data_IF_163048921189
#
_entry.id   IF_163048921189
#
_cell.length_a   1.000
_cell.length_b   1.000
_cell.length_c   1.000
_cell.angle_alpha   90.00
_cell.angle_beta   90.00
_cell.angle_gamma   90.00
#
_symmetry.space_group_name_H-M   'P 1'
#
loop_
_entity.id
_entity.type
_entity.pdbx_description
1 polymer ?
#
# COMPACT_ATOMS: atom_id res chain seq x y z
N UNK A 1 21.87 -14.15 -1.20
CA UNK A 1 21.34 -14.56 -2.39
C UNK A 1 21.00 -13.52 -3.85
N UNK A 2 20.98 -14.32 -4.60
CA UNK A 2 20.28 -13.53 -5.71
C UNK A 2 21.54 -14.47 -7.26
N UNK A 3 20.72 -15.47 -7.70
CA UNK A 3 20.58 -16.07 -8.89
C UNK A 3 19.06 -16.94 -9.10
N UNK A 4 18.43 -16.11 -10.05
CA UNK A 4 17.78 -16.56 -10.62
C UNK A 4 16.19 -15.88 -10.67
N UNK A 5 16.08 -14.37 -10.03
CA UNK A 5 14.66 -13.63 -10.66
C UNK A 5 14.65 -14.06 -12.50
N UNK A 6 13.81 -15.00 -12.56
CA UNK A 6 13.14 -14.70 -13.88
C UNK A 6 11.96 -14.63 -14.06
N UNK A 7 12.21 -13.47 -15.05
CA UNK A 7 10.66 -12.98 -15.51
C UNK A 7 9.63 -13.76 -15.80
N UNK A 8 9.80 -14.64 -16.84
CA UNK A 8 8.54 -15.84 -17.46
C UNK A 8 8.27 -16.33 -16.00
N UNK A 9 9.18 -16.92 -15.10
CA UNK A 9 8.50 -17.57 -13.82
C UNK A 9 7.89 -16.84 -13.19
N UNK A 10 8.05 -15.44 -12.44
CA UNK A 10 6.97 -14.20 -12.27
C UNK A 10 5.68 -14.20 -13.09
N UNK A 11 5.76 -13.86 -14.36
CA UNK A 11 4.66 -13.74 -15.22
C UNK A 11 3.71 -15.51 -15.19
N UNK A 12 4.28 -16.62 -14.88
CA UNK A 12 3.58 -17.15 -14.97
C UNK A 12 2.74 -17.85 -13.78
N UNK A 13 3.19 -17.29 -12.57
CA UNK A 13 2.95 -17.08 -11.38
C UNK A 13 1.83 -15.94 -11.44
N UNK A 14 1.67 -14.52 -11.35
CA UNK A 14 0.87 -13.85 -11.02
C UNK A 14 0.42 -14.09 -12.21
N UNK A 15 -0.13 -14.12 -13.75
CA UNK A 15 -1.06 -14.25 -14.24
C UNK A 15 -1.90 -14.95 -14.13
N UNK A 16 -2.06 -16.27 -13.08
CA UNK A 16 -2.42 -17.31 -12.32
C UNK A 16 -3.13 -16.65 -10.85
N UNK A 17 -2.38 -15.97 -10.06
CA UNK A 17 -2.16 -15.90 -8.66
C UNK A 17 -3.10 -14.28 -8.72
N UNK A 18 -2.81 -13.61 -9.76
CA UNK A 18 -3.36 -12.07 -9.43
C UNK A 18 -4.74 -11.94 -9.49
N UNK A 19 -5.94 -13.23 -10.80
CA UNK A 19 -7.30 -13.35 -10.67
C UNK A 19 -8.14 -13.74 -9.75
N UNK A 20 -7.37 -14.80 -9.02
CA UNK A 20 -7.66 -15.51 -7.72
C UNK A 20 -7.98 -14.73 -6.87
N UNK A 21 -6.63 -13.83 -6.60
CA UNK A 21 -6.58 -12.75 -5.34
C UNK A 21 -7.98 -11.51 -5.53
N UNK A 22 -7.86 -11.57 -6.96
CA UNK A 22 -9.42 -9.92 -7.27
C UNK A 22 -10.43 -10.79 -6.83
N UNK A 23 -10.59 -11.84 -7.29
CA UNK A 23 -11.90 -13.03 -7.46
C UNK A 23 -12.04 -12.77 -5.63
N UNK A 24 -11.28 -13.26 -5.26
CA UNK A 24 -11.70 -13.47 -3.39
C UNK A 24 -11.80 -12.19 -2.82
N UNK A 25 -11.20 -10.82 -3.17
CA UNK A 25 -11.92 -9.85 -2.65
C UNK A 25 -13.10 -9.28 -3.19
N UNK A 26 -13.30 -9.55 -4.76
CA UNK A 26 -14.70 -9.05 -5.03
C UNK A 26 -15.58 -9.98 -4.16
N UNK A 27 -15.34 -11.03 -4.29
CA UNK A 27 -16.37 -12.06 -3.24
C UNK A 27 -16.49 -11.35 -1.51
N UNK A 28 -15.58 -10.88 -1.18
CA UNK A 28 -15.43 -10.33 0.55
C UNK A 28 -16.62 -9.07 0.38
N UNK A 29 -15.80 -8.05 -0.67
CA UNK A 29 -17.04 -6.98 -0.97
C UNK A 29 -18.73 -7.47 -1.46
N UNK A 30 -18.95 -8.21 -1.99
CA UNK A 30 -19.83 -8.67 -2.30
C UNK A 30 -20.73 -9.16 -0.72
N UNK A 31 -20.14 -9.54 0.08
CA UNK A 31 -20.67 -9.81 1.57
C UNK A 31 -20.78 -9.00 2.11
N UNK A 32 -20.35 -7.48 2.30
CA UNK A 32 -20.82 -6.53 2.95
C UNK A 32 -22.69 -5.90 2.65
N UNK A 33 -23.19 -5.64 3.54
CA UNK A 33 -24.93 -5.37 3.47
C UNK A 33 -24.77 -4.48 2.23
N UNK A 34 -26.16 -5.06 1.70
CA UNK A 34 -26.78 -4.14 0.51
C UNK A 34 -26.93 -2.46 0.48
N UNK A 35 -27.13 -2.42 1.75
CA UNK A 35 -26.98 -0.73 1.85
C UNK A 35 -25.39 -0.41 1.87
N UNK A 36 -24.62 -0.80 2.34
CA UNK A 36 -23.24 -0.18 2.08
C UNK A 36 -22.75 -0.71 0.44
N UNK A 37 -23.25 -1.75 -0.12
CA UNK A 37 -22.90 -1.81 -1.60
C UNK A 37 -23.66 -0.90 -2.23
N UNK A 38 -24.76 -0.37 -2.28
CA UNK A 38 -25.48 0.47 -2.92
C UNK A 38 -24.88 2.10 -2.49
N UNK A 39 -23.76 2.16 -1.59
CA UNK A 39 -22.96 3.66 -1.43
C UNK A 39 -22.52 3.76 -3.22
N UNK A 40 -22.29 4.82 -3.89
CA UNK A 40 -21.77 4.88 -5.04
C UNK A 40 -20.07 5.14 -4.69
N UNK A 41 -19.33 5.51 -3.51
CA UNK A 41 -18.04 5.11 -3.34
C UNK A 41 -17.60 3.63 -3.36
N UNK A 42 -18.46 2.55 -2.55
CA UNK A 42 -18.39 0.96 -3.13
C UNK A 42 -18.43 0.62 -4.57
N UNK A 43 -19.45 1.05 -5.15
CA UNK A 43 -19.47 0.65 -6.64
C UNK A 43 -18.56 1.09 -7.82
N UNK A 44 -18.23 2.15 -7.03
CA UNK A 44 -17.03 2.72 -7.85
C UNK A 44 -15.30 1.85 -7.62
N UNK A 45 -15.65 1.20 -6.71
CA UNK A 45 -14.39 0.54 -6.25
C UNK A 45 -14.65 -0.84 -6.75
N UNK A 46 -15.97 -1.02 -6.42
CA UNK A 46 -16.31 -3.02 -7.54
C UNK A 46 -16.11 -2.58 -9.01
N UNK A 47 -16.19 -1.16 -9.33
CA UNK A 47 -16.16 -1.40 -10.84
C UNK A 47 -14.41 -1.02 -11.35
N UNK A 48 -13.76 -0.57 -10.35
CA UNK A 48 -12.22 -0.80 -10.54
C UNK A 48 -11.74 -2.29 -10.32
N UNK A 49 -11.75 -3.37 -9.40
CA UNK A 49 -11.78 -4.72 -9.39
C UNK A 49 -12.20 -5.15 -10.33
N UNK A 50 -13.52 -5.23 -11.08
CA UNK A 50 -13.87 -5.47 -12.42
C UNK A 50 -13.04 -5.68 -13.50
N UNK A 51 -12.46 -4.25 -13.96
CA UNK A 51 -11.83 -4.18 -14.96
C UNK A 51 -10.42 -4.33 -14.68
N UNK A 52 -9.52 -4.39 -13.59
CA UNK A 52 -8.65 -4.83 -13.19
C UNK A 52 -8.53 -6.31 -13.13
N UNK A 53 -9.49 -7.45 -12.86
CA UNK A 53 -10.09 -8.80 -13.38
C UNK A 53 -9.77 -8.94 -14.87
N UNK A 54 -10.89 -8.42 -15.77
CA UNK A 54 -10.56 -8.59 -16.94
C UNK A 54 -8.90 -7.86 -17.68
N UNK A 55 -8.68 -6.66 -17.32
CA UNK A 55 -7.30 -6.82 -17.92
C UNK A 55 -6.26 -7.72 -17.80
N UNK A 56 -6.30 -8.33 -16.52
CA UNK A 56 -5.52 -9.51 -16.03
C UNK A 56 -5.53 -10.91 -17.03
N UNK A 57 -7.48 -10.89 -16.99
CA UNK A 57 -7.69 -12.09 -17.53
C UNK A 57 -7.23 -12.23 -19.25
N UNK A 58 -6.74 -10.95 -19.90
CA UNK A 58 -6.34 -10.72 -21.24
C UNK A 58 -5.01 -11.52 -21.31
N UNK A 59 -4.33 -12.03 -20.45
CA UNK A 59 -3.28 -12.68 -20.19
C UNK A 59 -3.12 -14.15 -19.62
N UNK A 60 -3.96 -15.22 -19.15
CA UNK A 60 -4.45 -16.13 -18.35
C UNK A 60 -4.03 -17.52 -19.32
N UNK A 61 -4.17 -17.37 -20.72
CA UNK A 61 -4.18 -18.31 -21.76
C UNK A 61 -3.03 -18.28 -22.22
N UNK A 62 -1.92 -17.09 -22.14
CA UNK A 62 -0.98 -16.53 -22.91
C UNK A 62 0.75 -17.40 -22.49
N UNK A 63 0.72 -18.35 -23.12
CA UNK A 63 2.57 -18.76 -23.26
C UNK A 63 3.61 -18.23 -22.88
N UNK A 64 3.79 -18.48 -21.67
CA UNK A 64 5.01 -17.86 -21.02
C UNK A 64 6.07 -17.99 -21.89
N UNK A 65 6.22 -19.04 -22.92
CA UNK A 65 7.20 -19.55 -24.07
C UNK A 65 6.96 -19.01 -25.82
N UNK A 66 6.55 -18.17 -26.12
CA UNK A 66 5.45 -18.63 -27.03
C UNK A 66 7.21 -16.95 -27.21
N UNK A 67 7.24 -17.12 -28.87
CA UNK A 67 8.42 -16.35 -29.86
C UNK A 67 7.98 -14.87 -30.11
N UNK A 68 6.62 -15.05 -29.97
CA UNK A 68 5.18 -14.01 -30.26
C UNK A 68 5.35 -13.25 -28.83
N UNK A 69 5.44 -13.85 -27.61
CA UNK A 69 5.23 -13.52 -26.51
C UNK A 69 6.94 -12.68 -26.20
N UNK A 70 7.94 -13.54 -26.52
CA UNK A 70 9.08 -13.26 -25.92
C UNK A 70 10.34 -12.88 -26.80
N UNK A 71 9.69 -12.29 -27.46
CA UNK A 71 10.77 -11.95 -29.25
C UNK A 71 12.08 -12.49 -29.61
N UNK A 72 12.31 -13.28 -30.38
CA UNK A 72 13.51 -13.38 -31.24
C UNK A 72 13.85 -12.32 -32.25
N UNK A 73 14.89 -11.90 -32.91
CA UNK A 73 14.97 -11.62 -34.09
C UNK A 73 14.77 -11.71 -35.24
N UNK A 74 13.71 -11.95 -36.35
CA UNK A 74 14.43 -12.27 -37.81
C UNK A 74 15.47 -12.16 -37.98
N UNK A 75 15.98 -13.11 -39.00
CA UNK A 75 17.42 -13.29 -39.39
C UNK A 75 17.69 -12.27 -40.52
N UNK A 76 18.55 -11.40 -40.32
CA UNK A 76 19.34 -10.36 -40.69
C UNK A 76 20.78 -9.97 -40.74
N UNK A 77 21.08 -10.63 -41.94
CA UNK A 77 22.64 -10.56 -42.11
C UNK A 77 23.43 -8.75 -41.28
N UNK A 78 25.27 -10.03 -41.13
CA UNK A 78 25.80 -8.75 -40.64
C UNK A 78 26.18 -7.65 -41.38
N UNK A 79 26.64 -6.41 -40.34
CA UNK A 79 27.51 -5.52 -40.22
C UNK A 79 27.18 -4.17 -39.53
N UNK A 80 28.55 -3.48 -39.43
CA UNK A 80 28.52 -2.44 -39.14
C UNK A 80 28.89 -1.80 -37.54
N UNK A 81 30.21 -1.68 -37.20
CA UNK A 81 30.97 -1.44 -35.44
C UNK A 81 30.30 0.58 -35.57
N UNK A 82 29.94 0.74 -34.27
CA UNK A 82 30.84 2.01 -33.54
C UNK A 82 30.17 2.18 -32.41
N UNK A 83 31.06 2.43 -31.49
CA UNK A 83 30.69 2.88 -29.83
C UNK A 83 30.30 4.18 -29.72
N UNK A 84 29.24 4.76 -28.82
CA UNK A 84 28.52 6.04 -28.21
C UNK A 84 28.64 6.43 -27.40
N UNK A 85 28.88 7.86 -26.68
CA UNK A 85 29.23 8.11 -24.79
C UNK A 85 28.07 8.29 -24.11
N UNK A 86 28.61 8.34 -22.96
CA UNK A 86 27.56 8.94 -21.79
C UNK A 86 27.31 10.24 -22.01
N UNK A 87 26.20 10.68 -21.16
CA UNK A 87 25.92 11.66 -20.42
C UNK A 87 24.69 11.92 -19.24
N UNK A 88 25.20 12.40 -18.63
CA UNK A 88 24.42 12.47 -16.97
C UNK A 88 24.06 13.51 -17.05
N UNK A 89 23.31 13.60 -16.29
CA UNK A 89 21.97 14.91 -15.99
C UNK A 89 20.61 14.56 -15.94
N UNK A 90 19.65 13.76 -15.48
CA UNK A 90 18.56 14.19 -14.98
C UNK A 90 17.66 13.31 -14.36
N UNK A 91 16.87 14.20 -13.01
CA UNK A 91 15.93 13.84 -12.41
C UNK A 91 15.41 12.16 -12.20
N UNK A 92 15.86 11.38 -11.06
CA UNK A 92 15.96 9.71 -11.09
C UNK A 92 14.50 9.02 -10.71
N UNK A 93 13.61 8.78 -11.75
CA UNK A 93 12.35 7.55 -11.83
C UNK A 93 12.77 6.28 -12.47
N UNK A 94 13.39 5.18 -11.32
CA UNK A 94 14.31 3.97 -11.90
C UNK A 94 13.85 3.05 -12.42
N UNK A 95 12.07 2.97 -12.98
CA UNK A 95 11.98 1.69 -13.39
C UNK A 95 11.40 2.19 -14.42
N UNK A 96 11.22 3.47 -15.16
CA UNK A 96 10.41 3.40 -16.11
C UNK A 96 11.38 3.63 -17.19
N UNK A 97 12.51 4.08 -17.56
CA UNK A 97 13.80 4.48 -18.16
C UNK A 97 14.61 2.72 -19.13
N UNK A 98 13.97 2.39 -18.56
CA UNK A 98 15.01 0.88 -19.33
C UNK A 98 13.66 0.12 -20.21
N UNK A 99 13.53 1.07 -21.19
CA UNK A 99 13.18 0.17 -22.61
C UNK A 99 14.45 0.15 -23.16
N UNK A 100 14.73 -1.10 -23.55
CA UNK A 100 16.08 -1.81 -24.26
C UNK A 100 16.80 -0.58 -25.30
N UNK A 101 16.28 0.72 -24.94
CA UNK A 101 17.39 1.16 -26.48
C UNK A 101 18.72 0.98 -26.29
N UNK A 102 19.09 -0.57 -26.93
CA UNK A 102 20.57 -0.29 -27.60
C UNK A 102 20.38 -0.13 -29.06
N UNK A 103 21.72 1.00 -29.52
CA UNK A 103 21.65 1.33 -30.83
C UNK A 103 21.39 0.29 -31.39
N UNK A 104 20.62 -0.18 -32.71
CA UNK A 104 20.38 -1.65 -33.69
C UNK A 104 19.83 -2.57 -33.26
N UNK A 105 18.16 -2.50 -33.06
CA UNK A 105 17.47 -2.84 -32.67
C UNK A 105 16.25 -2.36 -33.70
N UNK A 106 16.47 -3.18 -34.97
CA UNK A 106 14.91 -3.08 -35.82
C UNK A 106 14.15 -3.26 -35.43
N UNK A 107 12.94 -2.12 -35.31
CA UNK A 107 11.30 -1.84 -35.05
C UNK A 107 10.71 -1.88 -33.49
N UNK A 108 10.37 -0.79 -33.24
CA UNK A 108 9.45 -0.74 -32.06
C UNK A 108 8.63 -1.17 -31.71
N UNK A 109 8.19 -2.33 -31.38
CA UNK A 109 7.65 -2.89 -30.30
C UNK A 109 7.08 -3.79 -28.84
N UNK A 110 6.75 -3.16 -28.03
CA UNK A 110 6.50 -3.50 -26.93
C UNK A 110 6.09 -5.45 -26.73
N UNK A 111 7.12 -6.02 -26.15
CA UNK A 111 7.04 -7.66 -25.96
C UNK A 111 6.01 -7.82 -25.22
N UNK A 112 5.39 -8.78 -25.19
CA UNK A 112 4.07 -8.93 -24.09
C UNK A 112 4.36 -8.93 -22.52
N UNK A 113 5.60 -9.14 -22.15
CA UNK A 113 6.02 -9.33 -20.97
C UNK A 113 5.76 -7.40 -20.62
N UNK A 114 6.41 -7.27 -21.22
CA UNK A 114 6.23 -5.23 -21.34
C UNK A 114 4.67 -5.00 -21.25
N UNK A 115 3.87 -5.52 -21.82
CA UNK A 115 2.39 -5.14 -22.19
C UNK A 115 2.05 -5.69 -20.16
N UNK A 116 1.88 -6.79 -20.18
CA UNK A 116 1.31 -7.07 -18.74
C UNK A 116 2.26 -6.46 -17.47
N UNK A 117 3.63 -6.16 -17.98
CA UNK A 117 3.89 -5.09 -16.47
C UNK A 117 3.63 -3.97 -16.63
N UNK A 118 3.15 -3.28 -17.54
CA UNK A 118 2.35 -2.02 -18.21
C UNK A 118 0.97 -2.18 -16.99
N UNK A 119 0.21 -3.41 -17.86
CA UNK A 119 -1.00 -3.64 -17.17
C UNK A 119 -0.42 -3.81 -15.57
N UNK A 120 0.19 -4.15 -14.97
CA UNK A 120 0.37 -4.71 -13.64
C UNK A 120 0.30 -2.92 -13.24
N UNK A 121 1.43 -1.83 -13.51
CA UNK A 121 1.31 -0.57 -13.32
C UNK A 121 0.41 0.65 -13.28
N UNK A 122 -1.21 0.30 -14.82
CA UNK A 122 -2.29 0.79 -14.38
C UNK A 122 -3.07 -0.06 -13.77
N UNK A 123 -3.16 -0.72 -13.04
CA UNK A 123 -3.81 -1.71 -12.32
C UNK A 123 -3.55 -1.29 -10.42
N UNK A 124 -2.07 -1.19 -10.54
CA UNK A 124 -1.68 -0.64 -8.80
C UNK A 124 -2.18 0.80 -9.13
N UNK A 125 -2.08 1.63 -10.04
CA UNK A 125 -2.56 3.22 -10.11
C UNK A 125 -4.02 3.43 -9.79
N UNK A 126 -4.83 2.49 -10.58
CA UNK A 126 -6.19 2.38 -10.17
C UNK A 126 -6.35 1.89 -9.02
N UNK A 127 -5.60 1.61 -8.49
CA UNK A 127 -6.29 0.71 -6.85
C UNK A 127 -5.62 1.73 -6.12
N UNK A 128 -4.95 2.88 -6.40
CA UNK A 128 -4.01 3.76 -5.47
C UNK A 128 -5.31 4.15 -3.93
N UNK A 129 -6.29 4.71 -4.60
CA UNK A 129 -7.35 5.34 -4.18
C UNK A 129 -8.32 4.01 -3.24
N UNK A 130 -8.96 2.70 -3.75
CA UNK A 130 -9.58 2.06 -3.06
C UNK A 130 -9.68 1.81 -1.59
N UNK A 131 -8.72 2.29 -0.86
CA UNK A 131 -8.85 2.91 0.72
C UNK A 131 -9.40 3.96 1.04
N UNK A 132 -9.10 5.42 0.51
CA UNK A 132 -9.72 6.38 0.98
C UNK A 132 -11.34 6.16 0.46
N UNK A 133 -11.87 5.64 -0.85
CA UNK A 133 -12.87 5.53 -1.25
C UNK A 133 -14.04 4.30 -0.60
N UNK A 134 -13.23 3.10 -0.39
CA UNK A 134 -14.03 2.64 0.62
C UNK A 134 -14.46 2.45 2.20
N UNK A 135 -13.33 3.56 2.81
CA UNK A 135 -13.59 4.59 3.81
C UNK A 135 -14.96 5.43 3.56
N UNK A 136 -15.06 6.47 2.25
CA UNK A 136 -15.76 7.12 2.37
C UNK A 136 -17.16 6.41 2.18
N UNK A 137 -17.31 5.20 0.96
CA UNK A 137 -18.37 4.39 1.30
C UNK A 137 -19.71 3.88 2.27
N UNK A 138 -18.41 3.48 3.45
CA UNK A 138 -18.95 3.72 4.53
C UNK A 138 -19.78 5.14 5.24
N UNK A 139 -18.53 5.87 5.29
CA UNK A 139 -19.61 7.28 5.60
C UNK A 139 -20.82 7.38 4.96
N UNK A 140 -20.74 7.59 4.01
CA UNK A 140 -21.84 7.56 2.92
C UNK A 140 -23.04 6.62 3.70
N UNK A 141 -22.61 5.31 4.15
CA UNK A 141 -23.69 4.48 5.04
C UNK A 141 -24.04 4.77 6.09
N UNK A 142 -23.25 5.63 6.96
CA UNK A 142 -23.54 6.17 8.13
C UNK A 142 -24.07 6.88 8.44
N UNK A 143 -24.08 8.28 7.27
CA UNK A 143 -24.75 9.31 6.74
C UNK A 143 -26.22 8.75 6.62
N UNK A 144 -26.48 7.92 5.86
CA UNK A 144 -27.88 7.85 5.62
C UNK A 144 -28.68 7.15 6.39
N UNK A 145 -28.27 5.93 6.85
CA UNK A 145 -28.64 5.63 7.83
C UNK A 145 -28.65 5.01 9.56
N UNK A 146 -27.57 5.65 9.74
CA UNK A 146 -27.10 5.66 11.15
C UNK A 146 -26.26 4.62 11.53
N UNK A 147 -26.34 4.44 13.20
CA UNK A 147 -25.30 3.46 13.72
C UNK A 147 -25.92 2.25 14.02
N UNK A 148 -25.99 0.97 13.29
CA UNK A 148 -26.73 -0.13 13.65
C UNK A 148 -25.62 -1.31 13.58
N UNK A 149 -25.60 -1.73 15.08
CA UNK A 149 -24.69 -2.84 15.31
C UNK A 149 -24.58 -3.75 14.46
N UNK A 150 -25.52 -4.16 14.38
CA UNK A 150 -25.11 -5.68 13.43
C UNK A 150 -24.39 -5.49 12.20
N UNK A 151 -24.89 -3.85 11.48
CA UNK A 151 -24.36 -4.13 10.55
C UNK A 151 -22.61 -3.26 10.37
N UNK A 152 -22.78 -2.94 11.49
CA UNK A 152 -21.48 -2.57 12.07
C UNK A 152 -20.43 -3.64 12.37
N UNK A 153 -20.69 -4.70 12.98
CA UNK A 153 -20.11 -6.13 12.75
C UNK A 153 -19.83 -6.66 11.78
N UNK A 154 -20.98 -6.74 10.89
CA UNK A 154 -20.41 -7.04 9.44
C UNK A 154 -19.69 -6.42 8.59
N UNK A 155 -19.97 -4.94 8.66
CA UNK A 155 -18.74 -3.91 7.85
C UNK A 155 -17.19 -3.99 8.49
N UNK A 156 -17.39 -4.42 10.03
CA UNK A 156 -15.72 -4.83 10.11
C UNK A 156 -15.53 -6.44 10.35
N UNK A 157 -16.06 -7.20 10.06
CA UNK A 157 -15.70 -8.48 9.60
C UNK A 157 -15.36 -8.90 7.93
N UNK A 158 -16.38 -7.93 7.06
CA UNK A 158 -15.33 -7.53 5.32
C UNK A 158 -14.22 -6.65 5.19
N UNK A 159 -14.45 -5.30 6.33
CA UNK A 159 -13.07 -4.87 5.99
C UNK A 159 -11.96 -5.03 6.84
N UNK A 160 -11.93 -5.90 7.74
CA UNK A 160 -10.68 -6.62 7.73
C UNK A 160 -9.69 -7.46 7.26
N UNK A 161 -10.36 -8.04 5.78
CA UNK A 161 -9.31 -8.25 5.48
C UNK A 161 -9.03 -7.31 4.05
N UNK A 162 -8.75 -6.19 4.00
CA UNK A 162 -8.58 -4.94 2.99
C UNK A 162 -7.78 -4.41 3.81
N UNK A 163 -6.23 -3.99 3.01
CA UNK A 163 -5.11 -3.27 3.94
C UNK A 163 -5.51 -1.65 3.75
N UNK A 164 -5.86 -1.01 4.98
CA UNK A 164 -6.08 0.41 5.00
C UNK A 164 -5.03 0.90 5.09
N UNK A 165 -4.46 1.81 4.32
CA UNK A 165 -3.76 2.70 3.96
C UNK A 165 -4.19 4.17 4.26
N UNK A 166 -3.58 4.51 5.47
CA UNK A 166 -4.64 6.43 5.61
C UNK A 166 -3.03 7.24 5.34
N UNK A 167 -3.89 8.08 3.93
CA UNK A 167 -2.71 9.04 3.36
C UNK A 167 -2.42 10.21 3.54
N UNK A 168 -1.03 10.26 4.33
CA UNK A 168 -0.31 11.59 3.64
C UNK A 168 -0.84 12.68 4.93
N UNK A 169 -0.02 13.21 5.84
CA UNK A 169 -0.08 14.80 6.39
C UNK A 169 1.17 14.74 7.49
N UNK A 170 2.53 14.30 7.94
CA UNK A 170 3.00 15.81 8.97
C UNK A 170 4.26 15.48 8.23
N UNK A 171 4.78 16.85 7.71
CA UNK A 171 6.40 17.10 7.82
C UNK A 171 6.68 16.98 8.90
N UNK A 172 8.61 17.20 8.64
CA UNK A 172 9.51 17.26 9.69
C UNK A 172 9.90 15.65 10.11
N UNK A 173 11.28 15.43 10.32
CA UNK A 173 11.76 14.11 10.71
C UNK A 173 12.19 13.98 11.98
N UNK A 174 10.88 12.61 12.81
CA UNK A 174 11.52 12.12 14.24
C UNK A 174 13.13 11.47 13.81
N UNK A 175 13.78 11.99 14.68
CA UNK A 175 15.19 11.40 15.65
C UNK A 175 14.67 10.58 16.33
N UNK A 176 14.85 9.15 16.49
CA UNK A 176 14.63 8.65 17.42
C UNK A 176 15.26 8.27 18.00
N UNK A 177 15.76 8.43 19.33
CA UNK A 177 17.07 8.72 20.55
C UNK A 177 16.44 7.31 21.22
N UNK A 178 17.21 6.21 20.68
CA UNK A 178 16.14 4.90 22.06
C UNK A 178 17.23 4.50 22.64
N UNK A 179 16.59 4.71 24.33
CA UNK A 179 17.91 4.64 25.07
C UNK A 179 18.22 2.77 25.36
N UNK A 180 19.22 2.17 25.57
CA UNK A 180 19.44 0.91 25.80
C UNK A 180 18.23 -0.04 26.42
N UNK A 181 18.51 -1.00 26.25
CA UNK A 181 17.37 -1.78 27.31
C UNK A 181 18.29 -2.85 28.11
N UNK A 182 18.02 -2.69 29.83
CA UNK A 182 19.06 -3.75 30.49
C UNK A 182 19.14 -5.24 30.13
N UNK A 183 18.70 -5.69 28.57
CA UNK A 183 18.42 -7.32 28.76
C UNK A 183 19.31 -7.83 27.35
N UNK A 184 19.71 -6.98 26.58
CA UNK A 184 20.76 -6.61 26.04
C UNK A 184 22.07 -5.80 25.64
N UNK A 185 23.37 -6.96 26.11
CA UNK A 185 24.45 -5.84 25.94
C UNK A 185 25.21 -6.02 24.77
N UNK A 186 24.29 -5.26 23.82
CA UNK A 186 25.17 -4.86 22.36
C UNK A 186 24.60 -3.35 21.94
N UNK A 187 25.55 -2.59 21.55
CA UNK A 187 25.41 -1.31 21.27
C UNK A 187 25.65 -1.79 19.36
N UNK A 188 25.08 -2.92 18.99
CA UNK A 188 24.81 -3.21 17.67
C UNK A 188 23.64 -2.55 17.19
N UNK A 189 23.51 -2.55 15.61
CA UNK A 189 22.13 -1.84 15.55
C UNK A 189 21.54 -3.18 14.98
N UNK A 190 20.21 -3.35 15.67
CA UNK A 190 19.18 -4.07 14.71
C UNK A 190 19.03 -4.38 13.41
N UNK A 191 18.92 -5.36 13.04
CA UNK A 191 18.59 -5.55 11.23
C UNK A 191 18.05 -6.82 11.01
N UNK A 192 16.93 -6.45 10.44
CA UNK A 192 15.77 -7.73 10.31
C UNK A 192 15.70 -7.65 8.09
N UNK A 193 15.24 -8.55 8.11
CA UNK A 193 14.48 -9.13 6.44
C UNK A 193 13.13 -8.21 6.66
N UNK A 194 12.62 -7.49 6.13
CA UNK A 194 10.86 -6.39 6.29
C UNK A 194 11.25 -6.24 5.18
N UNK A 195 9.99 -5.12 4.83
CA UNK A 195 9.84 -4.53 3.52
C UNK A 195 9.62 -3.45 4.60
N UNK A 196 10.28 -2.10 4.13
CA UNK A 196 10.46 -0.97 4.94
C UNK A 196 9.33 -0.13 4.89
N UNK A 197 8.50 -0.05 3.94
CA UNK A 197 7.64 1.22 3.89
C UNK A 197 6.18 0.24 4.39
N UNK A 198 5.99 -0.85 5.03
CA UNK A 198 5.06 -1.19 5.57
C UNK A 198 5.36 -0.90 7.45
N UNK A 199 6.64 -1.42 7.52
CA UNK A 199 7.20 -0.83 9.67
C UNK A 199 6.75 0.76 9.04
N UNK A 200 7.19 1.71 8.02
CA UNK A 200 7.03 3.40 8.19
C UNK A 200 6.31 3.45 8.40
N UNK A 201 4.43 2.77 7.55
CA UNK A 201 3.30 3.14 7.90
C UNK A 201 3.07 2.63 9.08
N UNK A 202 3.28 1.68 9.73
CA UNK A 202 2.62 1.62 10.95
C UNK A 202 2.96 1.88 12.20
N UNK A 203 4.82 2.72 12.13
CA UNK A 203 5.08 3.57 13.09
C UNK A 203 4.30 5.12 13.00
N UNK A 204 4.75 5.12 11.24
CA UNK A 204 3.72 6.73 11.21
C UNK A 204 2.46 7.15 11.91
N UNK A 205 1.73 5.74 11.67
CA UNK A 205 0.34 5.89 12.20
C UNK A 205 0.19 6.36 14.01
N UNK A 206 1.26 4.97 14.31
CA UNK A 206 1.58 5.09 16.09
C UNK A 206 1.44 6.45 15.98
N UNK A 207 2.93 7.07 15.41
CA UNK A 207 3.34 8.27 16.14
C UNK A 207 2.40 9.31 16.13
N UNK A 208 1.56 9.27 15.14
CA UNK A 208 0.50 10.84 14.73
C UNK A 208 -0.69 10.16 16.03
N UNK A 209 -1.16 8.94 16.68
CA UNK A 209 -1.87 8.71 17.38
C UNK A 209 -0.94 8.81 18.57
N UNK A 210 -0.05 8.92 18.96
CA UNK A 210 0.91 9.13 19.97
C UNK A 210 0.85 10.96 20.71
N UNK A 211 1.37 11.53 19.50
CA UNK A 211 1.30 12.96 19.01
C UNK A 211 -0.01 13.43 19.82
N UNK A 212 -0.78 13.15 18.54
CA UNK A 212 -2.30 13.56 19.07
C UNK A 212 -2.95 13.53 20.77
N UNK A 213 -2.92 12.33 21.00
CA UNK A 213 -3.33 11.97 22.21
C UNK A 213 -2.67 13.19 23.73
N UNK A 214 -0.79 13.17 23.20
CA UNK A 214 -0.10 13.77 24.38
C UNK A 214 0.17 15.30 24.04
N UNK A 215 -0.64 15.79 22.93
CA UNK A 215 -0.73 17.38 22.39
C UNK A 215 -2.12 17.96 23.16
N UNK A 216 -3.04 17.05 22.89
CA UNK A 216 -4.63 17.40 23.31
C UNK A 216 -4.30 16.92 24.78
N UNK A 217 -3.91 16.36 25.73
CA UNK A 217 -3.83 16.02 27.17
C UNK A 217 -2.97 17.07 27.58
N UNK A 218 -2.35 17.95 27.29
CA UNK A 218 -1.32 18.93 27.74
C UNK A 218 -1.45 20.62 27.13
N UNK A 219 -2.57 20.72 26.54
CA UNK A 219 -2.90 21.98 26.47
C UNK A 219 -2.19 22.87 26.70
N UNK A 220 -2.54 23.08 28.26
CA UNK A 220 -1.99 24.07 29.10
C UNK A 220 -0.21 23.76 29.39
N UNK A 221 -0.04 22.90 29.38
CA UNK A 221 1.07 22.79 29.59
C UNK A 221 2.70 23.54 28.85
N UNK A 222 3.59 24.39 28.92
CA UNK A 222 4.62 24.39 27.75
C UNK A 222 5.63 23.69 27.58
N UNK A 223 5.74 22.63 28.04
CA UNK A 223 6.42 21.31 27.22
C UNK A 223 5.55 19.95 27.58
N UNK A 224 6.16 19.49 26.53
CA UNK A 224 5.46 18.06 26.04
C UNK A 224 5.68 17.31 26.61
N UNK A 225 5.82 15.72 26.84
CA UNK A 225 6.39 15.06 27.82
C UNK A 225 6.67 14.23 26.14
N UNK A 226 7.94 13.56 26.16
CA UNK A 226 8.50 13.10 25.27
C UNK A 226 7.84 11.50 25.06
N UNK A 227 7.33 11.25 23.91
CA UNK A 227 7.27 9.46 23.38
C UNK A 227 8.87 8.55 23.67
N UNK A 228 8.26 7.57 24.32
CA UNK A 228 9.46 6.87 24.23
C UNK A 228 9.41 5.37 23.53
N UNK A 229 10.34 5.22 22.81
CA UNK A 229 10.42 4.19 22.00
C UNK A 229 11.58 3.27 22.35
N UNK A 230 10.82 1.75 22.46
CA UNK A 230 11.82 0.65 22.80
C UNK A 230 11.70 -0.24 21.81
N UNK A 231 13.36 -0.84 21.44
CA UNK A 231 13.47 -2.21 20.21
C UNK A 231 13.86 -3.28 21.18
N UNK A 232 13.01 -4.66 20.70
CA UNK A 232 14.26 -5.30 21.46
C UNK A 232 13.93 -6.70 20.63
N UNK A 233 15.06 -7.34 20.35
CA UNK A 233 14.95 -8.32 19.04
C UNK A 233 15.16 -9.87 20.27
N UNK A 234 14.14 -10.82 20.37
CA UNK A 234 13.85 -11.88 20.89
C UNK A 234 14.72 -12.85 19.87
N UNK A 235 14.47 -13.99 20.33
CA UNK A 235 14.71 -15.36 19.13
C UNK A 235 14.08 -15.56 17.99
N UNK A 236 12.59 -15.83 18.43
CA UNK A 236 11.67 -15.84 17.35
C UNK A 236 11.04 -14.04 17.46
N UNK A 237 11.01 -13.17 18.23
CA UNK A 237 10.34 -11.73 17.64
C UNK A 237 10.77 -11.17 18.02
N UNK A 238 10.74 -9.80 16.98
CA UNK A 238 10.51 -8.32 17.21
C UNK A 238 9.77 -7.35 17.72
N UNK A 239 10.37 -7.14 19.06
CA UNK A 239 9.02 -5.74 19.63
C UNK A 239 9.28 -4.83 19.70
N UNK A 240 8.89 -3.72 19.12
CA UNK A 240 8.77 -2.20 19.05
C UNK A 240 7.60 -1.61 20.31
N UNK A 241 7.88 -1.42 21.00
CA UNK A 241 7.19 -0.85 21.97
C UNK A 241 6.90 0.94 21.86
N UNK A 242 6.13 1.53 21.52
CA UNK A 242 5.77 3.13 22.03
C UNK A 242 5.16 3.11 22.94
N UNK A 243 5.72 4.35 23.77
CA UNK A 243 5.03 4.68 25.37
C UNK A 243 4.91 6.04 25.15
N UNK A 244 3.51 6.59 25.14
CA UNK A 244 3.44 8.19 25.29
C UNK A 244 3.00 8.35 27.16
N UNK A 245 2.52 9.91 26.93
CA UNK A 245 1.34 10.13 28.20
C UNK A 245 0.53 10.89 27.87
N UNK A 246 -0.32 10.70 26.82
CA UNK A 246 -1.12 11.24 26.38
C UNK A 246 -2.76 10.40 27.26
N UNK A 247 -2.74 10.82 28.78
CA UNK A 247 -3.54 9.96 29.29
C UNK A 247 -4.44 8.66 29.48
N UNK A 248 -4.39 8.32 28.42
CA UNK A 248 -4.77 6.71 28.14
C UNK A 248 -5.63 6.40 27.28
N UNK A 249 -6.10 5.30 27.58
CA UNK A 249 -8.03 4.70 27.12
C UNK A 249 -8.37 4.20 28.03
N UNK A 250 -9.43 4.27 28.20
CA UNK A 250 -10.34 3.55 29.20
C UNK A 250 -10.66 1.74 28.45
N UNK A 251 -10.77 1.39 29.51
CA UNK A 251 -10.59 -0.48 29.04
C UNK A 251 -12.05 -0.43 27.99
N UNK A 252 -13.09 -0.17 28.32
CA UNK A 252 -14.18 -0.45 27.86
C UNK A 252 -14.70 0.36 26.42
N UNK A 253 -13.41 1.20 26.10
CA UNK A 253 -13.22 1.43 24.42
C UNK A 253 -12.06 0.98 23.77
N UNK A 254 -11.29 0.17 24.43
CA UNK A 254 -9.78 -0.81 23.64
C UNK A 254 -10.01 -0.98 22.25
N UNK A 255 -11.34 -2.12 22.58
CA UNK A 255 -11.77 -3.24 21.46
C UNK A 255 -12.54 -2.27 19.85
N UNK A 256 -12.88 -1.03 21.12
CA UNK A 256 -13.32 0.09 19.77
C UNK A 256 -12.28 0.62 19.03
N UNK A 257 -11.14 0.74 19.18
CA UNK A 257 -10.03 1.54 18.85
C UNK A 257 -9.68 0.98 17.41
N UNK A 258 -9.81 -0.26 17.41
CA UNK A 258 -9.58 -1.36 15.96
C UNK A 258 -11.18 -1.20 15.21
N UNK A 259 -12.51 -0.38 15.36
CA UNK A 259 -13.42 -0.61 14.62
C UNK A 259 -13.41 0.75 13.54
N UNK A 260 -13.62 0.31 11.92
CA UNK A 260 -13.46 1.27 11.20
C UNK A 260 -14.46 2.61 11.43
N UNK A 261 -15.47 2.41 12.17
CA UNK A 261 -16.69 3.15 12.21
C UNK A 261 -16.55 3.70 13.39
N UNK A 262 -15.20 3.75 14.47
CA UNK A 262 -15.40 4.62 15.69
C UNK A 262 -13.69 5.50 15.50
N UNK A 263 -13.98 6.70 15.64
CA UNK A 263 -13.24 7.63 15.62
C UNK A 263 -13.40 8.68 16.92
N UNK A 264 -12.16 9.29 17.62
CA UNK A 264 -12.10 10.70 18.56
C UNK A 264 -12.07 11.30 17.53
N UNK A 265 -11.64 11.33 16.33
CA UNK A 265 -11.09 12.40 15.63
C UNK A 265 -12.34 12.92 15.19
N UNK A 266 -12.31 14.75 15.24
CA UNK A 266 -13.74 15.20 14.00
C UNK A 266 -13.65 14.59 13.04
N UNK A 267 -15.02 14.89 12.19
CA UNK A 267 -15.05 14.46 11.25
C UNK A 267 -14.80 15.83 10.53
N UNK A 268 -13.75 15.63 8.87
CA UNK A 268 -13.24 17.06 8.31
C UNK A 268 -14.21 17.15 7.68
N UNK A 269 -14.80 18.40 7.92
CA UNK A 269 -15.59 19.14 7.23
C UNK A 269 -15.24 19.58 5.76
N UNK A 270 -15.99 18.83 4.80
CA UNK A 270 -15.24 19.42 3.49
C UNK A 270 -15.89 20.81 3.17
N UNK A 271 -14.73 21.50 3.27
CA UNK A 271 -15.44 23.50 3.71
C UNK A 271 -15.71 23.38 1.70
N UNK A 272 -17.22 24.02 1.98
CA UNK A 272 -17.43 24.97 0.57
C UNK A 272 -16.62 26.68 0.57
N UNK A 273 -15.31 25.63 -0.40
CA UNK A 273 -14.43 26.91 -0.45
C UNK A 273 -13.99 27.18 -2.05
N UNK A 274 -14.92 28.18 -2.29
CA UNK A 274 -14.73 28.31 -3.91
C UNK A 274 -13.49 29.51 -3.79
N UNK A 275 -12.81 28.90 -4.43
CA UNK A 275 -11.17 29.32 -4.93
C UNK A 275 -11.36 31.19 -5.29
N UNK A 276 -10.42 31.67 -4.83
CA UNK A 276 -10.41 33.05 -4.65
C UNK A 276 -9.66 33.27 -6.18
#
# INVERSE_FOLDING_TARGET
GSSNACEKTSFAFLRQELPVRLSNIMKEINLLPDRVLRTPSVQLVQSWYVQSLLDIMEFHDRDPEDQATLGQPALVSPRVTSKCPHPSQLLRNPILERGCAQPGCPQRWPCPLGRFTNALVTIRNRHNDVVPTMAQGVIEYKEAYGDDPVSNQNIQGGFSGVPFRAGRGLGSGLSLNVPPSPACNSEQPVSIVYVPSHLYHMLFELFKNAMRATVESHENSPRLPAIRVMVALGQEDLSIRMSDRGMGVPLRKIERLFSYMYSTAPTPQLGSGGAP
#
